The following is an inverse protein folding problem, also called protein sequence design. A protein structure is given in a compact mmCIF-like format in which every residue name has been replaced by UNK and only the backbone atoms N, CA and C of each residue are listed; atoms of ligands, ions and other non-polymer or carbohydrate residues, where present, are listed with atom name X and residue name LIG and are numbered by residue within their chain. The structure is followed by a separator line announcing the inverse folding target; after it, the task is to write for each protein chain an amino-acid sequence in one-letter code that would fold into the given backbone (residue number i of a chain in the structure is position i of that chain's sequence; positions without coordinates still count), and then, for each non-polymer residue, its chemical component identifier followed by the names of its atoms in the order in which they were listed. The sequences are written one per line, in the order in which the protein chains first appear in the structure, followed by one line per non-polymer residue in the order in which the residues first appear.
data_IF_293257323588
#
_entry.id   IF_293257323588
#
_cell.length_a   1.000
_cell.length_b   1.000
_cell.length_c   1.000
_cell.angle_alpha   90.00
_cell.angle_beta   90.00
_cell.angle_gamma   90.00
#
_symmetry.space_group_name_H-M   'P 1'
#
loop_
_entity.id
_entity.type
_entity.pdbx_description
1 polymer ?
#
# COMPACT_ATOMS: atom_id res chain seq x y z
N UNK A 1 -10.12 -20.24 2.59
CA UNK A 1 -9.15 -19.69 3.09
C UNK A 1 -8.32 -18.18 3.75
N UNK A 2 -7.37 -18.30 4.76
CA UNK A 2 -7.12 -17.17 5.48
C UNK A 2 -5.79 -16.72 5.87
N UNK A 3 -5.52 -15.63 6.34
CA UNK A 3 -4.00 -15.67 7.07
C UNK A 3 -3.92 -16.34 8.47
N UNK A 4 -3.11 -17.00 8.22
CA UNK A 4 -3.23 -17.91 9.54
C UNK A 4 -2.09 -17.57 10.66
N UNK A 5 -0.80 -17.07 9.97
CA UNK A 5 0.54 -16.82 10.39
C UNK A 5 1.26 -15.58 9.64
N UNK A 6 1.27 -14.61 10.38
CA UNK A 6 2.67 -13.57 10.18
C UNK A 6 3.96 -13.40 10.64
N UNK A 7 5.12 -13.38 10.24
CA UNK A 7 5.85 -13.42 10.67
C UNK A 7 6.65 -12.08 10.00
N UNK A 8 7.57 -11.35 11.37
CA UNK A 8 7.64 -10.41 10.57
C UNK A 8 9.48 -10.17 11.52
N UNK A 9 10.30 -9.56 10.64
CA UNK A 9 11.49 -9.39 10.55
C UNK A 9 12.52 -7.97 10.35
N UNK A 10 12.73 -7.10 10.95
CA UNK A 10 13.61 -5.95 10.95
C UNK A 10 11.99 -5.21 10.32
N UNK A 11 11.15 -4.87 10.94
CA UNK A 11 10.67 -4.02 9.81
C UNK A 11 9.76 -3.06 11.05
N UNK A 12 10.05 -1.93 10.83
CA UNK A 12 10.05 -0.49 11.68
C UNK A 12 9.96 -0.83 13.29
N UNK A 13 9.01 -1.08 14.21
CA UNK A 13 9.21 -1.66 15.83
C UNK A 13 9.38 -2.79 15.75
N UNK A 14 9.14 -3.89 14.95
CA UNK A 14 9.34 -5.10 15.05
C UNK A 14 10.90 -5.77 14.33
N UNK A 15 12.15 -6.29 15.69
CA UNK A 15 12.85 -6.89 14.84
C UNK A 15 12.56 -8.68 14.76
N UNK A 16 12.17 -8.77 15.47
CA UNK A 16 11.15 -10.25 15.10
C UNK A 16 9.83 -10.38 15.77
N UNK A 17 9.16 -10.49 14.78
CA UNK A 17 7.69 -10.79 15.48
C UNK A 17 7.00 -11.75 15.03
N UNK A 18 5.79 -12.78 15.62
CA UNK A 18 5.13 -13.40 14.46
C UNK A 18 3.81 -13.66 15.64
N UNK A 19 2.79 -13.38 15.07
CA UNK A 19 1.26 -13.74 15.48
C UNK A 19 0.33 -14.28 14.47
N UNK A 20 0.12 -15.44 15.39
CA UNK A 20 -1.15 -16.45 14.80
C UNK A 20 -2.42 -15.23 14.66
N UNK A 21 -3.50 -15.97 13.35
CA UNK A 21 -4.68 -15.24 13.17
C UNK A 21 -5.42 -16.63 13.41
N UNK A 22 -6.79 -16.28 13.94
CA UNK A 22 -7.56 -17.26 13.37
C UNK A 22 -8.66 -16.44 12.06
N UNK A 23 -9.48 -17.78 11.67
CA UNK A 23 -10.14 -17.17 10.83
C UNK A 23 -11.32 -16.51 11.37
N UNK A 24 -11.73 -15.03 10.17
CA UNK A 24 -12.52 -14.46 10.83
C UNK A 24 -12.11 -13.22 11.34
N UNK A 25 -12.67 -12.60 12.22
CA UNK A 25 -12.39 -11.42 13.16
C UNK A 25 -11.45 -11.63 14.09
N UNK A 26 -10.05 -10.23 13.77
CA UNK A 26 -9.04 -10.68 14.88
C UNK A 26 -9.14 -9.29 15.18
N UNK A 27 -8.65 -8.81 16.78
CA UNK A 27 -8.56 -7.82 17.57
C UNK A 27 -7.69 -7.42 17.88
N UNK A 28 -6.83 -6.56 17.37
CA UNK A 28 -5.21 -6.33 17.76
C UNK A 28 -5.35 -5.43 19.68
N UNK A 29 -4.83 -5.97 20.59
CA UNK A 29 -5.19 -5.21 21.28
C UNK A 29 -3.80 -4.52 22.26
N UNK A 30 -3.13 -3.19 22.63
CA UNK A 30 -2.27 -3.26 23.26
C UNK A 30 -2.18 -1.66 23.66
N UNK A 31 -0.95 -1.31 24.06
CA UNK A 31 -0.81 0.24 24.64
C UNK A 31 -0.45 1.48 23.31
N UNK A 32 -0.56 2.63 23.57
CA UNK A 32 0.14 3.25 22.33
C UNK A 32 1.76 3.22 21.79
N UNK A 33 1.69 3.09 20.54
CA UNK A 33 2.81 2.78 20.06
C UNK A 33 3.31 0.88 19.88
N UNK A 34 2.54 0.47 20.86
CA UNK A 34 2.74 -0.77 20.86
C UNK A 34 3.01 -1.57 19.55
N UNK A 35 3.06 -1.27 18.35
CA UNK A 35 3.05 -1.70 17.52
C UNK A 35 2.15 -1.72 16.26
N UNK A 36 0.69 -1.92 17.03
CA UNK A 36 -1.03 -2.51 16.48
C UNK A 36 -0.77 -2.30 14.96
N UNK A 37 -0.69 -1.15 14.40
CA UNK A 37 -1.01 -0.37 13.37
C UNK A 37 0.08 -0.58 11.98
N UNK A 38 1.42 -1.53 13.14
CA UNK A 38 3.02 -1.78 12.07
C UNK A 38 2.23 -2.88 11.89
N UNK A 39 2.13 -3.94 12.13
CA UNK A 39 1.36 -5.19 11.99
C UNK A 39 0.54 -5.23 11.13
N UNK A 40 -0.56 -4.46 10.98
CA UNK A 40 -1.61 -4.43 9.83
C UNK A 40 -0.25 -3.68 9.00
N UNK A 41 -0.12 -2.61 8.96
CA UNK A 41 0.92 -2.31 7.56
C UNK A 41 2.00 -2.86 7.18
N UNK A 42 2.54 -4.11 7.72
CA UNK A 42 2.97 -4.96 7.42
C UNK A 42 2.24 -6.36 6.43
N UNK A 43 1.45 -6.09 6.74
CA UNK A 43 0.56 -7.93 6.00
C UNK A 43 -0.06 -6.65 4.41
N UNK A 44 -0.28 -5.50 5.18
CA UNK A 44 -1.28 -4.45 4.04
C UNK A 44 0.25 -4.47 2.57
N UNK A 45 1.48 -4.25 3.17
CA UNK A 45 2.45 -3.61 2.21
C UNK A 45 2.98 -5.46 2.05
N UNK A 46 3.09 -6.62 2.46
CA UNK A 46 3.26 -7.62 1.62
C UNK A 46 1.93 -8.22 1.14
N UNK A 47 0.96 -8.24 0.95
CA UNK A 47 0.13 -8.40 0.04
C UNK A 47 -0.24 -7.34 -1.28
N UNK A 48 0.03 -6.14 -1.25
CA UNK A 48 -0.29 -4.95 -1.69
C UNK A 48 1.08 -4.52 -2.76
N UNK A 49 2.22 -4.61 -1.80
CA UNK A 49 3.59 -3.45 -2.37
C UNK A 49 3.27 -2.38 -2.14
N UNK A 50 2.01 -1.52 -1.28
CA UNK A 50 1.61 -0.42 -1.21
C UNK A 50 2.08 0.28 0.76
N UNK A 51 3.08 0.81 0.98
CA UNK A 51 2.91 1.67 1.69
C UNK A 51 2.65 2.92 1.85
N UNK A 52 1.74 3.61 3.35
CA UNK A 52 1.83 4.68 3.28
C UNK A 52 0.79 5.39 1.88
N UNK A 53 -0.04 4.75 1.39
CA UNK A 53 -0.95 5.00 0.28
C UNK A 53 0.22 4.95 -1.24
N UNK A 54 1.31 4.97 -1.03
CA UNK A 54 2.24 4.70 -2.12
C UNK A 54 3.37 3.68 -2.35
N UNK A 55 3.52 2.75 -3.55
CA UNK A 55 4.72 2.28 -3.80
C UNK A 55 5.75 2.07 -3.37
N UNK A 56 6.04 0.76 -3.06
CA UNK A 56 7.15 0.64 -1.49
C UNK A 56 8.31 1.05 -2.99
N UNK A 57 8.41 0.65 -3.83
CA UNK A 57 9.58 0.97 -4.57
C UNK A 57 9.65 2.55 -4.98
N UNK A 58 9.13 3.66 -4.66
CA UNK A 58 8.91 5.15 -3.90
C UNK A 58 9.64 5.16 -3.11
N UNK A 59 9.06 4.42 -2.13
CA UNK A 59 9.11 4.83 -0.25
C UNK A 59 9.95 4.39 0.24
N UNK A 60 10.89 3.21 -0.05
CA UNK A 60 12.42 2.45 0.15
C UNK A 60 13.29 3.59 1.54
N UNK A 61 12.84 3.24 2.22
CA UNK A 61 13.91 4.01 3.09
C UNK A 61 14.50 3.42 4.26
N UNK A 62 15.89 3.76 5.15
CA UNK A 62 16.17 3.18 6.14
C UNK A 62 15.03 3.21 7.02
N UNK A 63 14.44 4.23 7.34
CA UNK A 63 13.15 4.29 8.25
C UNK A 63 12.19 3.34 7.99
N UNK A 64 12.27 2.38 6.94
CA UNK A 64 11.38 1.25 7.48
C UNK A 64 12.10 -0.05 7.48
N UNK A 65 13.05 0.02 7.67
CA UNK A 65 13.79 -0.69 8.77
C UNK A 65 14.13 -0.36 10.41
N UNK A 66 14.29 -2.03 11.25
CA UNK A 66 14.23 -1.88 12.73
C UNK A 66 15.43 -0.80 12.63
N UNK A 67 15.36 -0.01 13.65
CA UNK A 67 16.07 1.14 14.04
C UNK A 67 17.39 0.27 14.71
N UNK A 68 17.19 -0.37 15.51
CA UNK A 68 18.42 -1.34 16.25
C UNK A 68 19.11 -2.00 15.10
N UNK A 69 18.80 -2.19 14.27
CA UNK A 69 19.16 -3.55 13.46
C UNK A 69 19.78 -2.67 12.10
N UNK A 70 20.03 -1.38 11.67
CA UNK A 70 20.48 -0.06 11.36
C UNK A 70 21.57 0.40 12.54
N UNK A 71 21.25 0.74 13.29
CA UNK A 71 22.28 0.79 14.24
C UNK A 71 23.55 -0.01 14.71
N UNK A 72 23.51 -0.93 14.70
CA UNK A 72 24.13 -2.04 14.93
C UNK A 72 24.95 -2.47 13.66
N UNK A 73 24.66 -1.80 12.48
CA UNK A 73 24.84 -2.65 11.46
C UNK A 73 25.87 -1.55 10.96
N UNK A 74 25.27 0.15 11.40
CA UNK A 74 26.03 1.34 10.94
C UNK A 74 27.84 1.37 12.25
N UNK A 75 27.43 0.95 13.08
CA UNK A 75 28.64 0.42 14.04
C UNK A 75 29.24 -0.26 13.65
N UNK A 76 29.16 -1.66 13.12
CA UNK A 76 29.86 -2.53 12.80
C UNK A 76 30.81 -2.24 11.97
N UNK A 77 30.18 -1.52 10.91
CA UNK A 77 31.53 -1.07 9.41
C UNK A 77 32.94 -0.22 10.48
N UNK A 78 33.08 0.21 11.26
CA UNK A 78 33.95 0.97 12.27
C UNK A 78 34.68 -0.32 12.83
N UNK A 79 34.43 -1.23 13.07
CA UNK A 79 34.90 -2.53 13.75
C UNK A 79 34.87 -4.40 12.84
N UNK A 80 33.91 -4.70 12.59
CA UNK A 80 34.14 -5.39 12.59
C UNK A 80 32.35 -5.67 11.58
N UNK A 81 32.72 -5.35 9.72
CA UNK A 81 31.01 -5.43 9.54
C UNK A 81 30.24 -6.76 9.23
N UNK A 82 28.99 -6.65 9.59
CA UNK A 82 28.14 -7.70 10.13
C UNK A 82 27.34 -7.87 8.65
N UNK A 83 26.67 -8.81 8.32
CA UNK A 83 25.58 -8.53 6.78
C UNK A 83 24.92 -7.35 6.98
N UNK A 84 24.16 -6.49 5.78
CA UNK A 84 23.42 -5.84 5.77
C UNK A 84 21.86 -6.08 6.06
N UNK A 85 21.27 -5.21 7.06
CA UNK A 85 20.29 -5.76 7.61
C UNK A 85 18.95 -5.96 6.28
N UNK A 86 18.21 -6.60 6.67
CA UNK A 86 16.68 -7.31 5.51
C UNK A 86 15.41 -7.15 6.36
N UNK A 87 14.55 -6.99 5.12
CA UNK A 87 13.41 -7.24 6.11
C UNK A 87 12.56 -8.75 5.51
N UNK A 88 12.20 -9.23 6.30
CA UNK A 88 10.91 -10.06 5.78
C UNK A 88 9.91 -10.12 6.26
N UNK A 89 8.88 -10.40 5.26
CA UNK A 89 6.98 -10.28 5.75
C UNK A 89 6.86 -11.75 5.48
N UNK A 90 6.71 -12.66 6.09
CA UNK A 90 6.20 -13.86 5.69
C UNK A 90 4.61 -13.94 5.83
N UNK A 91 3.90 -14.48 4.73
CA UNK A 91 2.48 -15.08 5.51
C UNK A 91 2.24 -16.25 4.73
N UNK A 92 1.92 -16.52 6.11
CA UNK A 92 0.94 -18.35 6.12
C UNK A 92 -0.28 -18.07 6.18
N UNK A 93 -0.71 -19.06 5.16
CA UNK A 93 -2.32 -19.32 4.90
C UNK A 93 -2.81 -20.43 5.80
N UNK A 94 -4.20 -20.68 5.62
CA UNK A 94 -5.14 -21.49 5.65
C UNK A 94 -6.03 -21.91 5.59
N UNK A 95 -6.78 -22.78 5.23
CA UNK A 95 -8.15 -23.25 4.68
C UNK A 95 -7.58 -24.04 3.84
N UNK A 96 -8.50 -23.46 2.39
CA UNK A 96 -8.24 -24.33 0.95
C UNK A 96 -6.77 -24.54 0.44
N UNK A 97 -6.36 -25.96 0.80
CA UNK A 97 -4.54 -26.12 -0.22
C UNK A 97 -4.88 -25.12 -1.76
N UNK A 98 -3.43 -24.65 -1.81
CA UNK A 98 -3.08 -24.27 -2.83
C UNK A 98 -1.36 -24.36 -3.20
N UNK A 99 -1.62 -25.69 -3.89
CA UNK A 99 -0.07 -26.42 -4.13
C UNK A 99 1.01 -25.85 -4.81
N UNK A 100 0.59 -24.51 -5.52
CA UNK A 100 1.62 -23.45 -5.77
C UNK A 100 2.43 -22.43 -4.98
N UNK A 101 1.66 -21.80 -3.95
CA UNK A 101 2.31 -21.67 -2.48
C UNK A 101 2.48 -22.61 -1.55
N UNK A 102 2.82 -23.97 -1.37
CA UNK A 102 3.14 -24.80 -0.41
C UNK A 102 4.87 -25.32 -1.07
N UNK A 103 5.36 -25.30 0.19
CA UNK A 103 6.80 -25.38 0.34
C UNK A 103 7.74 -25.00 1.59
N UNK A 104 8.62 -25.30 1.17
CA UNK A 104 9.36 -25.57 2.72
C UNK A 104 10.53 -24.01 2.92
N UNK A 105 10.29 -23.12 1.85
CA UNK A 105 10.87 -21.73 2.29
C UNK A 105 10.69 -20.99 2.68
N UNK A 106 10.08 -21.14 3.80
CA UNK A 106 9.86 -20.53 4.98
C UNK A 106 10.71 -20.41 6.13
N UNK A 107 10.51 -19.49 7.34
CA UNK A 107 11.35 -19.47 8.31
C UNK A 107 11.06 -20.99 9.27
N UNK A 108 10.05 -21.37 9.39
CA UNK A 108 9.72 -22.51 10.28
C UNK A 108 10.07 -24.16 9.55
N UNK A 109 10.92 -23.87 8.47
CA UNK A 109 11.39 -24.58 7.01
C UNK A 109 10.13 -25.81 7.47
N UNK A 110 9.07 -25.42 7.75
CA UNK A 110 7.48 -26.15 7.36
C UNK A 110 7.36 -26.45 6.14
N UNK A 111 7.36 -27.91 5.86
CA UNK A 111 7.29 -28.33 3.90
C UNK A 111 6.05 -28.77 3.66
N UNK A 112 4.83 -28.35 4.42
CA UNK A 112 3.22 -28.06 4.64
C UNK A 112 2.43 -26.98 4.64
N UNK A 113 3.60 -26.15 4.77
CA UNK A 113 3.22 -24.33 4.98
C UNK A 113 2.64 -23.97 3.49
N UNK A 114 1.76 -23.39 3.43
CA UNK A 114 1.35 -22.54 2.30
C UNK A 114 1.13 -21.10 2.40
N UNK A 115 1.83 -20.13 1.95
CA UNK A 115 2.47 -19.26 1.40
C UNK A 115 3.69 -18.65 1.12
N UNK A 116 3.93 -17.12 1.18
CA UNK A 116 4.92 -16.38 0.73
C UNK A 116 6.43 -15.53 1.66
N UNK A 117 7.04 -15.12 1.12
CA UNK A 117 7.69 -14.28 1.67
C UNK A 117 8.17 -13.28 0.82
N UNK A 118 7.59 -11.96 1.34
CA UNK A 118 7.62 -10.53 0.73
C UNK A 118 9.35 -10.32 1.16
N UNK A 119 9.99 -9.75 0.88
CA UNK A 119 11.70 -9.61 1.24
C UNK A 119 12.40 -7.90 0.78
N UNK A 120 12.62 -7.40 1.70
CA UNK A 120 13.53 -6.10 1.34
C UNK A 120 15.04 -5.96 1.14
N UNK A 121 15.82 -6.49 0.73
CA UNK A 121 17.50 -7.63 1.19
C UNK A 121 18.35 -6.95 -0.28
N UNK A 122 19.12 -6.46 0.11
CA UNK A 122 20.67 -6.25 -0.54
C UNK A 122 21.20 -7.04 -1.88
N UNK A 123 21.00 -6.24 -3.34
CA UNK A 123 21.34 -7.04 -4.15
C UNK A 123 22.63 -7.87 -4.47
N UNK A 124 23.12 -8.47 -4.61
CA UNK A 124 24.24 -9.02 -4.72
C UNK A 124 25.47 -8.72 -5.75
N UNK A 125 24.37 -8.08 -7.14
CA UNK A 125 24.74 -7.58 -8.10
C UNK A 125 25.57 -6.19 -8.10
N UNK A 126 25.52 -5.55 -7.02
CA UNK A 126 25.98 -4.19 -6.04
C UNK A 126 27.40 -4.43 -5.22
N UNK A 127 27.88 -5.52 -5.24
CA UNK A 127 28.96 -6.04 -3.95
C UNK A 127 30.16 -5.46 -4.20
N UNK A 128 30.44 -4.77 -5.61
CA UNK A 128 31.49 -4.42 -5.71
C UNK A 128 31.78 -2.79 -5.45
N UNK A 129 30.32 -2.17 -5.81
CA UNK A 129 30.00 -0.78 -5.31
C UNK A 129 29.60 -0.47 -4.15
N UNK A 130 28.83 -1.40 -3.38
CA UNK A 130 29.11 -1.31 -2.44
C UNK A 130 30.40 -1.60 -1.28
N UNK A 131 31.33 -2.74 -1.74
CA UNK A 131 32.66 -2.84 -0.91
C UNK A 131 33.60 -1.22 -1.14
N UNK A 132 33.71 -0.73 -2.41
CA UNK A 132 33.72 0.83 -2.77
C UNK A 132 33.40 1.76 -1.73
N UNK A 133 32.37 1.53 -1.79
CA UNK A 133 31.47 2.45 -0.77
C UNK A 133 31.86 2.07 0.59
N UNK A 134 32.34 1.01 1.08
CA UNK A 134 32.78 0.82 2.64
C UNK A 134 34.45 1.39 3.08
N UNK A 135 35.03 1.23 1.81
CA UNK A 135 36.20 1.40 1.75
C UNK A 135 36.41 3.05 2.30
N UNK A 136 35.64 4.21 1.74
CA UNK A 136 35.32 5.31 1.68
C UNK A 136 35.25 5.46 3.55
N UNK A 137 34.89 4.66 4.07
CA UNK A 137 35.24 4.58 5.40
C UNK A 137 33.78 6.19 6.42
N UNK A 138 33.06 6.30 5.02
CA UNK A 138 32.14 7.57 5.36
C UNK A 138 30.60 7.15 5.75
N UNK A 139 30.46 5.80 5.27
CA UNK A 139 28.86 4.88 5.52
C UNK A 139 27.83 5.79 6.84
N UNK A 140 27.36 6.61 6.83
CA UNK A 140 26.27 7.24 8.01
C UNK A 140 25.13 6.38 7.87
N UNK A 141 24.26 5.63 6.85
CA UNK A 141 23.21 5.45 6.44
C UNK A 141 23.25 4.45 5.67
N UNK A 142 22.29 3.41 6.28
CA UNK A 142 21.81 2.26 5.06
C UNK A 142 21.78 2.54 3.67
N UNK A 143 22.70 2.14 2.63
CA UNK A 143 22.69 2.36 2.00
C UNK A 143 21.56 1.47 0.54
N UNK A 144 20.41 2.41 0.68
CA UNK A 144 18.87 1.77 0.32
C UNK A 144 18.88 1.25 -1.06
N UNK A 145 20.07 2.37 -2.05
CA UNK A 145 20.49 2.08 -3.40
C UNK A 145 20.48 0.57 -3.85
N UNK A 146 20.88 -0.02 -3.14
CA UNK A 146 21.55 -1.40 -3.21
C UNK A 146 20.55 -2.53 -3.06
N UNK A 147 19.58 -1.90 -2.30
CA UNK A 147 18.61 -3.42 -1.85
C UNK A 147 17.28 -3.46 -3.31
N UNK A 148 16.85 -4.71 -3.28
CA UNK A 148 16.08 -5.02 -4.33
C UNK A 148 15.16 -5.28 -3.01
N UNK A 149 13.48 -5.88 -3.86
CA UNK A 149 12.12 -6.17 -2.99
C UNK A 149 11.52 -7.07 -3.85
N UNK A 150 11.35 -8.53 -3.32
CA UNK A 150 11.01 -9.02 -3.99
C UNK A 150 9.97 -10.15 -3.22
N UNK A 151 8.97 -10.92 -4.45
CA UNK A 151 7.89 -11.65 -3.41
C UNK A 151 8.26 -12.98 -4.26
N UNK A 152 8.36 -14.31 -2.72
CA UNK A 152 8.69 -15.34 -3.70
C UNK A 152 7.80 -16.12 -2.15
N UNK A 153 7.19 -17.22 -3.39
CA UNK A 153 6.50 -18.41 -2.73
C UNK A 153 7.07 -19.21 -1.80
N UNK A 154 6.43 -19.91 -0.71
CA UNK A 154 7.01 -20.94 -0.15
C UNK A 154 7.57 -22.13 -0.77
N UNK A 155 7.09 -22.38 -2.16
CA UNK A 155 7.38 -23.49 -3.42
C UNK A 155 8.57 -22.68 -4.14
N UNK A 156 9.22 -21.28 -3.69
CA UNK A 156 10.51 -20.94 -4.34
C UNK A 156 9.88 -20.26 -5.80
N UNK A 157 9.10 -20.13 -5.88
CA UNK A 157 8.61 -19.54 -7.02
C UNK A 157 8.43 -18.14 -6.99
N UNK A 158 9.23 -16.85 -8.11
CA UNK A 158 8.66 -15.37 -7.50
C UNK A 158 7.37 -15.40 -8.27
N UNK A 159 7.11 -14.25 -7.35
CA UNK A 159 5.79 -13.92 -7.54
C UNK A 159 5.49 -12.50 -7.85
N UNK A 160 4.19 -11.95 -8.18
CA UNK A 160 4.29 -10.64 -8.24
C UNK A 160 2.63 -10.30 -7.05
N UNK A 161 2.25 -8.97 -6.63
CA UNK A 161 1.18 -8.40 -6.45
C UNK A 161 -0.09 -9.22 -6.32
N UNK A 162 0.16 -8.65 -7.94
CA UNK A 162 -0.70 -9.76 -8.85
C UNK A 162 -1.36 -11.53 -9.19
N UNK A 163 -0.28 -11.78 -8.84
CA UNK A 163 -0.15 -13.51 -8.32
C UNK A 163 -1.16 -14.04 -6.86
N UNK A 164 -0.53 -12.51 -6.09
CA UNK A 164 -1.57 -13.13 -4.63
C UNK A 164 -3.14 -13.39 -4.66
N UNK A 165 -3.61 -14.39 -4.59
CA UNK A 165 -5.07 -14.38 -4.40
C UNK A 165 -5.81 -13.66 -3.47
N UNK A 166 -5.49 -12.82 -2.67
CA UNK A 166 -5.85 -12.42 -1.94
C UNK A 166 -5.79 -10.51 -1.94
N UNK A 167 -6.97 -10.15 -1.58
CA UNK A 167 -7.06 -8.75 -1.77
C UNK A 167 -6.91 -8.21 -0.39
N UNK A 168 -6.09 -7.34 -0.43
CA UNK A 168 -5.91 -6.28 0.93
C UNK A 168 -6.34 -4.80 0.66
N UNK A 169 -6.91 -4.52 1.97
CA UNK A 169 -7.03 -3.04 1.93
C UNK A 169 -7.25 -2.38 3.64
N UNK A 170 -6.09 -1.94 3.84
CA UNK A 170 -5.56 -0.85 5.11
C UNK A 170 -6.68 0.22 5.05
N UNK A 171 -7.34 0.14 6.13
CA UNK A 171 -8.35 1.48 6.39
C UNK A 171 -7.65 2.09 8.13
N UNK A 172 -7.70 2.96 7.81
CA UNK A 172 -6.79 3.74 8.64
C UNK A 172 -8.23 5.17 8.61
N UNK A 173 -8.55 4.88 9.98
CA UNK A 173 -9.41 6.11 10.14
C UNK A 173 -8.89 7.15 10.87
N UNK A 174 -7.61 7.40 11.00
CA UNK A 174 -6.57 8.05 11.43
C UNK A 174 -5.79 9.49 10.31
N UNK A 175 -6.29 8.96 9.54
CA UNK A 175 -5.81 9.63 8.06
C UNK A 175 -6.44 10.65 7.52
N UNK A 176 -7.15 11.92 7.38
CA UNK A 176 -7.55 12.84 7.03
C UNK A 176 -6.93 13.26 5.43
N UNK A 177 -6.35 12.76 5.01
CA UNK A 177 -5.66 12.83 3.82
C UNK A 177 -6.34 11.89 2.52
N UNK A 178 -7.55 13.00 1.60
CA UNK A 178 -8.20 12.91 0.43
C UNK A 178 -7.22 11.43 -0.40
N UNK A 179 -8.06 10.14 -0.79
CA UNK A 179 -8.14 8.98 -1.09
C UNK A 179 -7.32 8.19 -0.68
N UNK A 180 -7.93 7.68 0.67
CA UNK A 180 -7.00 6.93 1.41
C UNK A 180 -7.60 5.30 0.52
N UNK A 181 -6.72 4.29 1.22
CA UNK A 181 -6.94 2.88 0.51
C UNK A 181 -8.39 2.48 0.47
N UNK A 182 -9.65 3.23 1.72
CA UNK A 182 -11.04 3.22 1.86
C UNK A 182 -11.70 3.74 0.88
N UNK A 183 -11.63 4.36 0.23
CA UNK A 183 -12.63 4.99 -0.68
C UNK A 183 -12.35 3.97 -2.39
N UNK A 184 -11.17 3.65 -2.47
CA UNK A 184 -10.43 2.69 -3.23
C UNK A 184 -11.47 0.90 -3.04
N UNK A 185 -10.94 1.02 -1.58
CA UNK A 185 -12.04 -0.83 -1.40
C UNK A 185 -13.37 -0.24 -1.45
N UNK A 186 -13.97 0.86 -0.97
CA UNK A 186 -15.57 0.93 -0.68
C UNK A 186 -15.96 0.93 -2.55
N UNK A 187 -15.06 2.03 -3.39
CA UNK A 187 -15.23 1.67 -4.70
C UNK A 187 -15.46 0.15 -5.15
N UNK A 188 -14.30 -0.62 -5.02
CA UNK A 188 -14.14 -2.10 -5.69
C UNK A 188 -15.51 -2.91 -4.87
N UNK A 189 -15.98 -3.23 -3.57
CA UNK A 189 -16.98 -3.35 -3.52
C UNK A 189 -18.23 -2.63 -4.04
N UNK A 190 -18.63 -1.48 -3.76
CA UNK A 190 -19.77 -1.54 -5.23
C UNK A 190 -19.60 -1.98 -6.62
N UNK A 191 -18.23 -1.94 -6.84
CA UNK A 191 -18.11 -2.05 -8.73
C UNK A 191 -18.53 -3.86 -8.41
N UNK A 192 -18.16 -4.54 -7.58
CA UNK A 192 -18.18 -6.09 -7.78
C UNK A 192 -20.10 -6.60 -7.52
N UNK A 193 -20.20 -5.18 -7.00
CA UNK A 193 -21.89 -6.31 -6.76
C UNK A 193 -22.98 -4.77 -7.56
N UNK A 194 -22.42 -3.76 -8.59
CA UNK A 194 -23.21 -3.54 -9.48
C UNK A 194 -23.58 -4.29 -10.96
N UNK A 195 -24.45 -4.63 -11.25
CA UNK A 195 -24.49 -5.33 -12.78
C UNK A 195 -23.90 -4.04 -14.04
N UNK A 196 -23.86 -4.60 -15.00
CA UNK A 196 -23.64 -3.29 -16.11
C UNK A 196 -24.73 -2.52 -16.69
N UNK A 197 -25.97 -2.90 -15.99
CA UNK A 197 -27.32 -1.82 -16.44
C UNK A 197 -26.73 -1.03 -15.67
N UNK A 198 -26.95 -1.02 -14.19
CA UNK A 198 -26.26 0.21 -13.20
C UNK A 198 -25.37 0.97 -13.00
N UNK A 199 -24.58 0.56 -13.84
CA UNK A 199 -23.35 0.97 -14.20
C UNK A 199 -23.31 2.12 -15.36
N UNK A 200 -24.41 1.91 -16.63
CA UNK A 200 -24.56 2.95 -17.12
C UNK A 200 -25.83 3.29 -16.82
N UNK A 201 -26.56 3.32 -15.95
CA UNK A 201 -27.56 4.22 -15.15
C UNK A 201 -26.98 5.45 -14.30
N UNK A 202 -26.04 5.53 -13.30
CA UNK A 202 -25.23 5.73 -12.89
C UNK A 202 -24.50 6.68 -13.78
N UNK A 203 -23.66 6.37 -14.63
CA UNK A 203 -23.39 7.32 -15.67
C UNK A 203 -23.80 8.08 -16.78
N UNK A 204 -25.10 7.65 -16.97
CA UNK A 204 -25.98 8.61 -17.60
C UNK A 204 -26.62 9.67 -16.27
N UNK A 205 -26.46 9.28 -15.27
CA UNK A 205 -26.99 10.15 -14.07
C UNK A 205 -26.07 11.51 -13.94
N UNK A 206 -24.88 11.07 -13.53
CA UNK A 206 -24.14 11.73 -13.66
C UNK A 206 -23.83 12.97 -14.77
N UNK A 207 -23.75 12.30 -16.00
CA UNK A 207 -23.69 13.26 -17.13
C UNK A 207 -24.94 14.06 -17.38
N UNK A 208 -26.12 13.96 -16.71
CA UNK A 208 -27.50 14.77 -16.82
C UNK A 208 -26.75 15.63 -15.63
N UNK A 209 -26.48 15.46 -14.19
CA UNK A 209 -26.15 16.34 -13.26
C UNK A 209 -24.85 17.34 -13.32
N UNK A 210 -24.44 17.08 -15.12
CA UNK A 210 -22.89 18.29 -15.11
C UNK A 210 -23.56 18.77 -16.07
N UNK A 211 -24.26 18.25 -17.51
CA UNK A 211 -25.03 19.43 -18.17
C UNK A 211 -25.80 20.13 -17.51
N UNK A 212 -26.71 19.84 -16.85
CA UNK A 212 -27.31 20.71 -16.11
C UNK A 212 -26.36 21.62 -15.29
N UNK A 213 -25.32 21.46 -14.52
CA UNK A 213 -24.92 22.89 -13.78
C UNK A 213 -23.92 23.39 -14.65
N UNK A 214 -23.64 22.84 -15.99
CA UNK A 214 -22.78 23.50 -16.82
C UNK A 214 -24.02 24.76 -17.83
N UNK A 215 -25.02 24.50 -17.35
CA UNK A 215 -26.24 25.04 -18.35
C UNK A 215 -27.09 25.75 -17.22
N UNK A 216 -26.54 25.69 -15.64
CA UNK A 216 -26.95 26.72 -14.74
C UNK A 216 -27.18 28.21 -15.51
N UNK A 217 -28.14 29.13 -15.18
CA UNK A 217 -27.71 30.62 -15.71
C UNK A 217 -26.82 31.20 -14.47
N UNK A 218 -26.48 30.85 -13.63
CA UNK A 218 -25.72 31.48 -12.35
C UNK A 218 -24.08 30.96 -12.89
N UNK A 219 -23.72 29.92 -13.00
CA UNK A 219 -22.72 29.34 -13.75
C UNK A 219 -22.33 29.87 -14.88
N UNK A 220 -23.12 30.45 -15.69
CA UNK A 220 -22.95 30.64 -17.38
C UNK A 220 -22.54 32.31 -16.74
N UNK A 221 -23.37 32.99 -15.95
CA UNK A 221 -23.01 34.46 -15.48
C UNK A 221 -21.52 34.62 -14.51
N UNK A 222 -21.31 33.66 -14.17
CA UNK A 222 -19.67 33.31 -13.29
C UNK A 222 -18.28 32.72 -14.53
N UNK A 223 -18.85 32.61 -15.57
CA UNK A 223 -18.07 32.18 -16.63
C UNK A 223 -18.39 33.53 -17.40
N UNK A 224 -18.85 34.59 -18.11
CA UNK A 224 -18.80 35.49 -18.40
C UNK A 224 -18.03 36.47 -17.45
N UNK A 225 -18.29 36.38 -16.16
CA UNK A 225 -16.97 37.23 -15.29
C UNK A 225 -15.95 36.78 -15.37
N UNK A 226 -15.62 35.62 -15.60
CA UNK A 226 -14.08 35.27 -15.51
C UNK A 226 -13.79 34.98 -16.85
N UNK A 227 -13.78 35.46 -17.88
CA UNK A 227 -13.65 35.81 -19.31
C UNK A 227 -13.69 37.25 -19.81
N UNK A 228 -14.23 37.60 -18.92
CA UNK A 228 -14.35 39.13 -18.94
C UNK A 228 -13.06 39.69 -18.35
N UNK A 229 -12.89 39.14 -16.99
CA UNK A 229 -11.51 39.96 -16.31
C UNK A 229 -10.24 39.16 -16.72
N UNK A 230 -10.39 38.14 -17.59
CA UNK A 230 -9.64 37.04 -18.08
C UNK A 230 -8.51 38.31 -19.10
N UNK A 231 -7.98 39.19 -19.27
CA UNK A 231 -8.19 40.21 -20.73
C UNK A 231 -6.35 39.78 -20.53
N UNK A 232 -5.87 38.84 -19.98
CA UNK A 232 -4.14 38.36 -20.03
C UNK A 232 -3.80 37.38 -20.67
N UNK A 233 -4.81 36.47 -21.41
CA UNK A 233 -4.95 35.36 -22.08
C UNK A 233 -6.34 34.72 -23.28
N UNK A 234 -5.24 34.91 -24.25
CA UNK A 234 -6.31 33.88 -25.66
C UNK A 234 -7.00 32.79 -25.30
N UNK A 235 -7.09 32.31 -24.23
CA UNK A 235 -7.87 31.22 -23.72
C UNK A 235 -8.79 31.21 -22.99
N UNK A 236 -9.93 30.57 -23.22
CA UNK A 236 -11.26 30.93 -22.24
C UNK A 236 -11.64 30.19 -21.50
N UNK A 237 -11.23 30.71 -20.02
CA UNK A 237 -11.54 29.84 -19.01
C UNK A 237 -13.27 29.52 -18.17
N UNK A 238 -13.59 28.29 -18.18
CA UNK A 238 -14.77 28.21 -17.92
C UNK A 238 -14.64 27.24 -16.44
N UNK A 239 -15.90 27.54 -15.26
CA UNK A 239 -16.05 26.42 -14.55
C UNK A 239 -16.68 25.24 -15.26
N UNK A 240 -16.31 24.28 -14.95
CA UNK A 240 -17.12 23.08 -15.14
C UNK A 240 -16.89 21.70 -14.12
N UNK A 241 -17.82 21.12 -13.89
CA UNK A 241 -17.39 19.67 -13.43
C UNK A 241 -16.83 18.69 -14.25
N UNK A 242 -15.20 18.68 -13.63
CA UNK A 242 -14.34 17.55 -14.03
C UNK A 242 -15.37 15.97 -14.01
N UNK A 243 -15.20 15.22 -15.31
CA UNK A 243 -15.23 14.15 -15.54
C UNK A 243 -13.88 13.24 -15.79
N UNK A 244 -13.69 12.87 -14.86
CA UNK A 244 -13.01 11.98 -14.26
C UNK A 244 -12.47 11.16 -15.51
N UNK A 245 -11.69 11.06 -16.33
CA UNK A 245 -11.58 10.25 -17.73
C UNK A 245 -11.94 8.81 -17.41
N UNK A 246 -12.51 7.68 -18.43
CA UNK A 246 -12.58 6.49 -18.47
C UNK A 246 -13.07 5.98 -16.77
N UNK A 247 -13.25 6.20 -15.45
CA UNK A 247 -13.17 5.61 -14.39
C UNK A 247 -14.11 6.96 -13.64
N UNK A 248 -15.30 7.66 -13.96
CA UNK A 248 -15.85 8.65 -13.02
C UNK A 248 -16.21 9.10 -11.41
N UNK A 249 -16.15 7.42 -11.57
CA UNK A 249 -16.54 6.95 -10.08
C UNK A 249 -15.75 6.72 -8.97
N UNK A 250 -14.81 7.30 -9.42
CA UNK A 250 -13.79 6.45 -8.05
C UNK A 250 -13.51 8.02 -7.32
N UNK A 251 -14.02 9.32 -7.59
CA UNK A 251 -13.87 10.34 -6.85
C UNK A 251 -15.06 11.10 -6.68
N UNK A 252 -16.49 10.39 -6.97
CA UNK A 252 -17.33 11.32 -6.30
C UNK A 252 -18.46 10.47 -5.65
N UNK A 253 -18.22 9.40 -5.51
CA UNK A 253 -19.03 8.50 -4.24
C UNK A 253 -18.53 8.51 -3.21
N UNK A 254 -19.21 9.65 -2.21
CA UNK A 254 -18.69 9.83 -0.59
C UNK A 254 -20.02 8.80 -0.09
N UNK A 255 -18.90 7.92 0.86
CA UNK A 255 -19.96 7.17 1.49
C UNK A 255 -20.42 7.45 3.02
N UNK A 256 -22.04 7.86 3.09
CA UNK A 256 -22.35 8.13 4.33
C UNK A 256 -22.79 6.84 5.65
N UNK A 257 -22.53 7.07 6.41
CA UNK A 257 -23.06 5.91 7.70
C UNK A 257 -24.24 6.98 8.67
N UNK A 258 -25.46 6.44 8.86
CA UNK A 258 -26.49 7.31 8.78
C UNK A 258 -26.71 8.76 8.70
N UNK A 259 -26.41 8.99 7.42
CA UNK A 259 -26.81 10.39 6.98
C UNK A 259 -25.08 10.62 6.90
N UNK A 260 -24.86 10.74 7.98
CA UNK A 260 -23.21 11.60 7.76
C UNK A 260 -22.16 10.63 6.99
N UNK A 261 -21.76 11.77 6.38
CA UNK A 261 -20.25 11.08 5.45
C UNK A 261 -19.53 10.40 6.36
N UNK A 262 -18.39 9.27 5.88
CA UNK A 262 -17.67 8.71 6.67
C UNK A 262 -17.02 9.96 7.69
N UNK A 263 -16.11 10.73 6.71
CA UNK A 263 -15.11 11.58 7.09
C UNK A 263 -15.52 12.53 8.78
N UNK A 264 -16.64 12.46 8.92
CA UNK A 264 -16.87 12.97 10.08
C UNK A 264 -17.66 12.03 10.90
N UNK A 265 -17.52 10.75 11.51
CA UNK A 265 -17.85 9.81 12.00
C UNK A 265 -15.89 9.18 12.79
#
# INVERSE_FOLDING_TARGET
MFIRKVKIHNFKCYRDFEITLEEGLNIVVGDNEAGKSTILEAINLALTGIISGKSIWNEISQYIFNKEAVDEFIVSLGTAPIALPYITIEIFFGGDENPLMNGDANSDRDNSAEGFCFKIAFNDKYADEYEALVQQRNVKSLPIEYYDITWTTFARDAITTRSIPYKSSLIDSSEYRYQSGNDLYLSRIIKGSLEPEDITSIAQAHRKMRDTFINDPSIEAINNKINQDASLTDKKIALSVELVTKNPRENSLVTQLDEITFHYV
#
